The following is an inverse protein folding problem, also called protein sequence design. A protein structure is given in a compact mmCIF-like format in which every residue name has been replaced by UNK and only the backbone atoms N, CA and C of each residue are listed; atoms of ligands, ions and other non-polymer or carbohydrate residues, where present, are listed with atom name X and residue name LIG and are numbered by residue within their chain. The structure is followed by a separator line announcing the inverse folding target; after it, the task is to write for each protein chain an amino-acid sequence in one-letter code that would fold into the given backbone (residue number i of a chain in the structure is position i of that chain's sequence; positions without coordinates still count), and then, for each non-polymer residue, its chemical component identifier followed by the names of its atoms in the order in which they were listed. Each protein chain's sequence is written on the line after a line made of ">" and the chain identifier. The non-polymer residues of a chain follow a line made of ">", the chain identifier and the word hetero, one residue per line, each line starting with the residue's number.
data_IF_177390372671
#
_entry.id   IF_177390372671
#
_cell.length_a   1.000
_cell.length_b   1.000
_cell.length_c   1.000
_cell.angle_alpha   90.00
_cell.angle_beta   90.00
_cell.angle_gamma   90.00
#
_symmetry.space_group_name_H-M   'P 1'
#
loop_
_entity.id
_entity.type
_entity.pdbx_description
1 polymer ?
#
# COMPACT_ATOMS: atom_id res chain seq x y z
N UNK A 1 -2.12 -4.68 8.43
CA UNK A 1 -1.08 -4.21 7.44
C UNK A 1 -0.58 -2.30 7.72
N UNK A 2 0.20 -1.58 8.66
CA UNK A 2 0.23 -0.91 8.93
C UNK A 2 1.54 0.14 8.28
N UNK A 3 1.95 1.50 7.82
CA UNK A 3 2.92 1.97 7.33
C UNK A 3 2.92 3.45 8.20
N UNK A 4 4.12 3.82 9.26
CA UNK A 4 3.82 4.28 9.80
C UNK A 4 5.24 5.25 10.07
N UNK A 5 6.07 5.35 8.90
CA UNK A 5 7.02 6.10 8.75
C UNK A 5 7.09 7.31 8.03
N UNK A 6 7.04 7.91 8.43
CA UNK A 6 7.68 8.99 7.59
C UNK A 6 8.52 8.79 6.50
N UNK A 7 9.11 8.52 6.04
CA UNK A 7 10.36 8.42 5.27
C UNK A 7 10.68 9.99 4.25
N UNK A 8 12.13 10.30 4.67
CA UNK A 8 11.91 11.40 4.10
C UNK A 8 12.93 10.97 2.22
N UNK A 9 11.71 11.29 1.51
CA UNK A 9 12.29 11.30 -0.01
C UNK A 9 13.89 11.51 -0.26
N UNK A 10 14.54 10.66 -0.61
CA UNK A 10 16.03 11.38 -1.34
C UNK A 10 15.27 12.61 -2.46
N UNK A 11 16.13 13.66 -1.80
CA UNK A 11 16.00 15.35 -2.63
C UNK A 11 15.93 15.29 -3.55
N UNK A 12 16.65 13.99 -4.34
CA UNK A 12 16.80 14.16 -5.92
C UNK A 12 15.84 13.29 -6.91
N UNK A 13 15.16 13.11 -6.14
CA UNK A 13 14.32 12.17 -6.64
C UNK A 13 12.66 13.41 -6.83
N UNK A 14 12.42 13.63 -8.49
CA UNK A 14 10.89 14.36 -8.42
C UNK A 14 9.79 13.67 -8.96
N UNK A 15 9.24 13.11 -7.62
CA UNK A 15 8.51 11.59 -7.80
C UNK A 15 6.81 12.30 -8.39
N UNK A 16 6.21 12.38 -9.46
CA UNK A 16 4.62 12.21 -9.21
C UNK A 16 4.10 11.49 -8.24
N UNK A 17 4.18 11.92 -7.08
CA UNK A 17 4.19 11.41 -5.97
C UNK A 17 2.72 10.27 -5.48
N UNK A 18 1.50 10.84 -6.60
CA UNK A 18 0.50 10.45 -6.58
C UNK A 18 0.53 9.02 -7.28
N UNK A 19 1.06 8.74 -8.22
CA UNK A 19 0.99 7.28 -8.87
C UNK A 19 2.30 6.84 -7.93
N UNK A 20 3.34 7.00 -7.25
CA UNK A 20 4.04 5.82 -6.33
C UNK A 20 3.42 5.42 -5.09
N UNK A 21 2.71 6.29 -4.93
CA UNK A 21 1.76 6.02 -3.66
C UNK A 21 0.28 5.55 -3.72
N UNK A 22 -0.35 5.92 -5.17
CA UNK A 22 -1.10 4.54 -4.97
C UNK A 22 -0.67 3.02 -5.76
N UNK A 23 0.51 3.16 -6.23
CA UNK A 23 1.03 2.05 -6.50
C UNK A 23 1.43 1.19 -4.93
N UNK A 24 2.11 1.72 -4.01
CA UNK A 24 2.31 1.22 -2.99
C UNK A 24 1.19 0.78 -2.27
N UNK A 25 -0.10 1.93 -2.12
CA UNK A 25 -1.56 1.39 -1.51
C UNK A 25 -1.82 0.23 -2.56
N UNK A 26 -1.56 -0.15 -3.47
CA UNK A 26 -2.31 -1.73 -4.46
C UNK A 26 -1.79 -2.69 -4.34
N UNK A 27 -0.21 -2.30 -4.42
CA UNK A 27 0.89 -3.32 -3.31
C UNK A 27 -0.13 -3.59 -1.96
N UNK A 28 0.02 -2.49 -1.08
CA UNK A 28 -0.75 -3.03 0.49
C UNK A 28 -1.93 -4.17 0.43
N UNK A 29 -2.85 -3.57 -0.55
CA UNK A 29 -4.34 -4.30 -0.81
C UNK A 29 -3.92 -5.76 -1.24
N UNK A 30 -2.87 -5.99 -2.19
CA UNK A 30 -2.68 -7.36 -2.57
C UNK A 30 -1.97 -7.78 -1.73
N UNK A 31 -0.92 -7.30 -1.02
CA UNK A 31 -0.29 -8.00 0.59
C UNK A 31 -1.24 -8.48 1.29
N UNK A 32 -2.27 -7.34 1.64
CA UNK A 32 -3.04 -8.02 2.84
C UNK A 32 -4.83 -9.09 2.27
N UNK A 33 -4.42 -9.07 0.72
CA UNK A 33 -5.86 -9.71 0.13
C UNK A 33 -4.90 -11.38 0.74
N UNK A 34 -3.32 -11.18 0.10
CA UNK A 34 -2.79 -13.45 0.09
C UNK A 34 -2.90 -13.08 1.36
N UNK A 35 -2.66 -12.36 2.68
CA UNK A 35 -2.33 -12.66 3.91
C UNK A 35 -4.08 -12.73 4.59
N UNK A 36 -4.90 -12.76 4.00
CA UNK A 36 -6.52 -12.23 4.75
C UNK A 36 -6.38 -11.59 5.83
N UNK A 37 -5.62 -9.91 5.63
CA UNK A 37 -5.25 -9.16 6.93
C UNK A 37 -6.09 -8.14 5.98
N UNK A 38 -6.77 -7.00 6.94
CA UNK A 38 -6.94 -6.25 6.88
C UNK A 38 -5.91 -4.83 6.63
N UNK A 39 -5.93 -4.15 5.67
CA UNK A 39 -4.62 -2.73 5.44
C UNK A 39 -5.09 -1.81 5.86
N UNK A 40 -4.64 -0.79 6.79
CA UNK A 40 -4.46 0.19 8.17
C UNK A 40 -4.02 1.15 6.53
N UNK A 41 -4.52 1.80 5.92
CA UNK A 41 -3.87 3.22 5.10
C UNK A 41 -2.86 3.80 5.75
N UNK A 42 -1.94 3.81 4.52
CA UNK A 42 -0.68 4.87 5.05
C UNK A 42 -1.17 6.31 5.18
N UNK A 43 -0.21 7.81 5.86
CA UNK A 43 -0.36 8.74 5.08
C UNK A 43 -0.11 8.78 3.47
N UNK A 44 -0.63 9.72 3.06
CA UNK A 44 -0.29 10.12 1.41
C UNK A 44 0.26 11.33 1.21
N UNK A 45 1.74 11.03 0.90
CA UNK A 45 2.19 12.11 0.86
C UNK A 45 2.20 12.85 -0.87
N UNK A 46 1.92 14.08 -1.00
CA UNK A 46 1.95 14.78 -2.10
C UNK A 46 3.20 15.24 -3.03
N UNK A 47 4.06 15.97 -1.65
CA UNK A 47 4.98 16.48 -1.86
C UNK A 47 6.28 15.83 -1.16
N UNK A 48 7.56 15.69 -1.61
CA UNK A 48 9.03 15.11 -0.96
C UNK A 48 9.11 16.21 0.45
N UNK A 49 8.62 17.45 0.52
CA UNK A 49 8.29 18.36 1.64
C UNK A 49 7.07 17.82 2.71
N UNK A 50 6.66 16.83 2.82
CA UNK A 50 5.88 16.10 3.51
C UNK A 50 4.29 16.58 3.81
N UNK A 51 4.15 17.28 2.69
CA UNK A 51 2.88 17.81 2.63
C UNK A 51 1.83 16.59 2.37
N UNK A 52 0.92 16.46 3.40
CA UNK A 52 -0.05 15.37 3.31
C UNK A 52 -1.26 15.69 2.58
N UNK A 53 -2.20 14.48 1.58
CA UNK A 53 -3.63 14.63 1.48
C UNK A 53 -4.38 13.66 1.76
N UNK A 54 -5.65 13.46 1.63
CA UNK A 54 -6.83 12.67 2.37
C UNK A 54 -6.54 11.77 0.76
N UNK A 55 -7.19 10.77 1.04
CA UNK A 55 -6.94 9.71 -0.41
C UNK A 55 -8.56 10.12 -1.30
N UNK A 56 -9.68 10.93 -0.72
CA UNK A 56 -10.45 11.19 -1.50
C UNK A 56 -9.49 12.65 -2.61
N UNK A 57 -8.30 13.15 -2.68
CA UNK A 57 -7.80 13.91 -3.31
C UNK A 57 -7.36 12.70 -5.05
N UNK A 58 -7.19 11.98 -4.37
CA UNK A 58 -6.20 11.18 -5.82
C UNK A 58 -7.84 10.32 -6.18
N UNK A 59 -8.45 9.38 -5.70
CA UNK A 59 -9.29 8.42 -5.76
C UNK A 59 -10.75 8.78 -5.34
N UNK A 60 -11.46 8.01 -5.95
CA UNK A 60 -13.26 8.23 -5.75
C UNK A 60 -13.21 7.16 -4.20
N UNK A 61 -13.42 7.01 -3.44
CA UNK A 61 -13.83 6.02 -2.33
C UNK A 61 -14.80 5.68 -2.55
N UNK A 62 -15.89 5.92 -3.11
CA UNK A 62 -17.12 5.17 -3.15
C UNK A 62 -16.75 3.79 -4.13
N UNK A 63 -15.70 4.12 -5.08
CA UNK A 63 -15.40 2.77 -5.86
C UNK A 63 -14.55 1.93 -5.10
N UNK A 64 -13.94 2.63 -3.91
CA UNK A 64 -12.95 1.63 -3.36
C UNK A 64 -13.52 1.18 -2.45
N UNK A 65 -14.22 1.82 -1.67
CA UNK A 65 -15.72 0.97 -0.57
C UNK A 65 -15.88 -0.03 -1.41
N UNK A 66 -16.58 -0.26 -2.39
CA UNK A 66 -17.51 -1.28 -3.20
C UNK A 66 -16.51 -1.93 -3.21
N UNK A 67 -15.43 -2.00 -3.55
CA UNK A 67 -14.75 -3.44 -3.57
C UNK A 67 -13.69 -4.18 -2.55
N UNK A 68 -13.98 -3.02 -1.47
CA UNK A 68 -12.46 -2.94 0.01
C UNK A 68 -13.12 -2.71 0.86
N UNK A 69 -14.35 -2.75 1.19
CA UNK A 69 -14.98 -2.61 2.25
C UNK A 69 -14.95 -3.48 3.15
N UNK A 70 -14.39 -2.63 4.54
CA UNK A 70 -13.72 -4.32 5.62
C UNK A 70 -12.57 -4.41 5.15
N UNK A 71 -12.05 -4.05 3.95
CA UNK A 71 -10.89 -5.07 4.03
C UNK A 71 -9.61 -3.94 4.66
N UNK A 72 -10.08 -2.82 4.40
CA UNK A 72 -9.30 -1.41 5.08
C UNK A 72 -9.66 -0.69 6.26
N UNK A 73 -9.09 -0.09 6.56
CA UNK A 73 -9.23 0.63 8.00
C UNK A 73 -8.43 2.57 7.54
N UNK A 74 -8.68 3.35 8.01
CA UNK A 74 -7.81 4.94 8.39
C UNK A 74 -6.57 4.53 8.76
N UNK A 75 -5.36 5.42 8.78
CA UNK A 75 -4.67 5.42 9.22
C UNK A 75 -4.57 6.01 11.10
N UNK A 76 -5.25 6.54 11.12
CA UNK A 76 -5.76 6.77 12.75
C UNK A 76 -6.40 5.44 13.51
N UNK A 77 -6.45 4.51 12.85
CA UNK A 77 -6.87 3.29 13.36
C UNK A 77 -6.53 2.65 14.66
N UNK A 78 -4.93 2.66 14.76
CA UNK A 78 -4.34 2.16 15.84
C UNK A 78 -4.38 3.62 16.71
N UNK A 79 -4.36 4.46 16.79
CA UNK A 79 -4.60 6.09 17.41
C UNK A 79 -6.03 5.89 18.64
N UNK A 80 -7.14 4.72 17.35
CA UNK A 80 -8.82 5.32 18.26
C UNK A 80 -8.52 4.64 19.94
N UNK A 81 -9.39 5.43 21.10
CA UNK A 81 -9.52 4.66 22.01
C UNK A 81 -9.91 3.49 22.02
N UNK A 82 -10.84 3.26 21.16
CA UNK A 82 -11.40 1.78 21.69
C UNK A 82 -10.80 0.74 20.69
N UNK A 83 -9.50 0.92 20.22
CA UNK A 83 -8.29 -0.48 19.69
C UNK A 83 -8.23 -0.40 20.63
N UNK A 84 -7.83 -2.58 21.73
CA UNK A 84 -7.63 -2.15 22.80
C UNK A 84 -6.11 -1.93 22.72
N UNK A 85 -4.97 -2.18 23.85
CA UNK A 85 -3.33 -1.63 24.05
C UNK A 85 -3.38 -3.00 23.46
N UNK A 86 -3.94 -4.33 23.95
CA UNK A 86 -3.25 -5.26 23.53
C UNK A 86 -2.89 -5.36 22.03
N UNK A 87 -4.13 -5.24 21.08
CA UNK A 87 -3.53 -4.83 19.14
C UNK A 87 -2.77 -3.28 19.26
N UNK A 88 -2.98 -2.59 19.37
CA UNK A 88 -1.69 -1.11 19.63
C UNK A 88 -0.58 -1.88 20.31
N UNK A 89 -0.05 -2.41 20.69
CA UNK A 89 1.46 -2.61 21.24
C UNK A 89 1.84 -4.30 20.64
N UNK A 90 0.97 -4.76 20.35
CA UNK A 90 1.28 -6.28 19.01
C UNK A 90 1.30 -5.82 17.79
N UNK A 91 2.43 -5.42 17.76
CA UNK A 91 3.39 -5.04 16.27
C UNK A 91 4.30 -5.71 15.68
N UNK A 92 5.00 -5.61 14.75
CA UNK A 92 6.09 -6.84 14.63
C UNK A 92 7.09 -5.06 14.33
N UNK A 93 8.29 -5.66 14.40
CA UNK A 93 10.07 -4.78 13.78
C UNK A 93 8.89 -4.09 12.53
N UNK A 94 9.93 -3.13 11.69
CA UNK A 94 9.27 -2.81 10.56
C UNK A 94 9.71 -3.38 9.73
N UNK A 95 8.98 -4.02 8.01
CA UNK A 95 9.56 -4.96 7.05
C UNK A 95 9.47 -3.68 5.75
N UNK A 96 10.81 -3.63 5.08
CA UNK A 96 10.68 -3.41 4.09
C UNK A 96 11.24 -4.49 2.50
N UNK A 97 10.02 -4.73 1.94
CA UNK A 97 10.37 -5.26 0.84
C UNK A 97 11.46 -4.73 -0.38
N UNK A 98 12.64 -4.87 -0.60
CA UNK A 98 13.54 -4.16 -1.14
C UNK A 98 13.53 -4.19 -2.19
N UNK A 99 13.46 -3.57 -3.07
CA UNK A 99 13.64 -3.20 -4.40
C UNK A 99 14.30 -2.02 -4.97
N UNK A 100 15.10 -1.97 -6.56
CA UNK A 100 15.64 -0.90 -6.71
C UNK A 100 15.44 0.54 -6.79
N UNK A 101 14.12 0.50 -7.45
CA UNK A 101 13.41 1.21 -7.15
C UNK A 101 12.54 2.35 -5.43
N UNK A 102 12.64 0.92 -4.57
CA UNK A 102 12.20 1.92 -3.55
C UNK A 102 13.95 2.39 -2.95
N UNK A 103 14.89 1.36 -3.33
CA UNK A 103 16.47 2.12 -2.82
C UNK A 103 16.58 3.59 -3.36
N UNK A 104 16.02 3.85 -4.46
CA UNK A 104 16.23 5.10 -5.40
C UNK A 104 15.16 5.99 -4.55
N UNK A 105 14.36 5.67 -4.26
CA UNK A 105 13.16 6.54 -3.53
C UNK A 105 13.53 7.05 -2.06
N UNK A 106 13.92 6.27 -1.28
CA UNK A 106 14.57 6.28 0.01
C UNK A 106 15.50 6.42 0.59
N UNK A 107 16.44 6.15 -0.12
CA UNK A 107 18.34 6.14 -0.19
C UNK A 107 18.70 5.21 0.67
N UNK A 108 18.30 4.98 2.04
CA UNK A 108 18.99 4.09 2.65
C UNK A 108 17.90 3.20 3.65
N UNK A 109 18.50 2.40 4.09
CA UNK A 109 17.75 1.47 5.05
C UNK A 109 18.11 1.78 6.27
N UNK A 110 16.76 2.01 7.37
CA UNK A 110 17.49 2.01 8.31
C UNK A 110 17.77 0.77 9.61
N UNK A 111 18.36 1.05 10.21
CA UNK A 111 18.94 0.19 11.33
C UNK A 111 17.91 -0.93 12.35
N UNK A 112 16.31 -0.67 11.99
CA UNK A 112 16.05 -0.90 12.56
C UNK A 112 14.92 -1.84 11.42
N UNK A 113 14.86 -2.16 10.58
CA UNK A 113 14.13 -2.55 9.49
C UNK A 113 14.40 -3.89 8.86
N UNK A 114 13.59 -4.84 9.11
CA UNK A 114 14.13 -5.97 8.69
C UNK A 114 13.83 -6.21 6.46
N UNK A 115 15.18 -6.01 6.26
CA UNK A 115 14.82 -5.89 4.80
C UNK A 115 14.57 -7.55 4.02
N UNK A 116 13.57 -7.15 3.39
CA UNK A 116 12.93 -8.61 2.52
C UNK A 116 13.78 -8.37 0.88
N UNK A 117 14.36 -9.19 0.44
CA UNK A 117 14.92 -9.09 -0.75
C UNK A 117 14.15 -10.34 -1.74
N UNK A 118 14.10 -10.34 -2.90
CA UNK A 118 13.72 -11.11 -3.92
C UNK A 118 15.03 -11.97 -4.42
N UNK A 119 14.99 -12.98 -4.86
CA UNK A 119 15.99 -13.52 -5.28
C UNK A 119 15.99 -13.06 -7.23
N UNK A 120 16.72 -13.01 -8.10
CA UNK A 120 16.76 -12.40 -9.52
C UNK A 120 15.78 -13.33 -10.49
N UNK A 121 14.91 -12.57 -10.89
CA UNK A 121 13.67 -13.67 -12.26
C UNK A 121 12.90 -14.09 -10.61
N UNK A 122 12.96 -13.84 -9.80
CA UNK A 122 11.47 -14.17 -9.14
C UNK A 122 10.29 -13.11 -8.69
N UNK A 123 9.40 -13.37 -9.11
CA UNK A 123 8.26 -12.44 -9.06
C UNK A 123 6.92 -12.36 -7.05
N UNK A 124 6.99 -11.80 -7.05
CA UNK A 124 6.33 -11.37 -5.56
C UNK A 124 4.99 -12.40 -5.40
N UNK A 125 4.84 -13.97 -5.61
CA UNK A 125 3.69 -14.73 -5.65
C UNK A 125 3.45 -14.68 -3.99
N UNK A 126 2.24 -15.09 -4.16
CA UNK A 126 1.53 -15.68 -2.82
C UNK A 126 2.36 -16.42 -1.74
N UNK A 127 2.90 -17.72 -2.38
CA UNK A 127 3.72 -18.71 -1.65
C UNK A 127 4.95 -17.74 -1.14
N UNK A 128 5.28 -16.54 -1.81
CA UNK A 128 6.89 -16.05 -1.14
C UNK A 128 6.12 -14.38 -0.07
N UNK A 129 5.03 -14.59 -0.22
CA UNK A 129 4.31 -13.43 0.68
C UNK A 129 3.98 -14.40 1.91
N UNK A 130 3.47 -15.50 1.70
CA UNK A 130 3.63 -16.69 2.95
C UNK A 130 4.92 -16.88 3.43
N UNK A 131 5.55 -17.00 2.69
CA UNK A 131 7.37 -17.57 3.53
C UNK A 131 7.33 -16.45 4.43
N UNK A 132 7.68 -15.04 3.87
CA UNK A 132 7.72 -13.61 4.92
C UNK A 132 7.35 -13.60 5.54
N UNK A 133 5.73 -13.54 5.59
CA UNK A 133 4.43 -13.03 7.04
C UNK A 133 3.67 -13.91 7.34
N UNK A 134 3.72 -15.32 6.99
CA UNK A 134 2.74 -16.48 6.97
C UNK A 134 2.82 -17.10 8.53
N UNK A 135 4.36 -16.76 9.20
CA UNK A 135 4.26 -17.03 10.58
C UNK A 135 4.41 -16.22 11.55
N UNK A 136 4.25 -14.81 11.12
CA UNK A 136 3.73 -13.48 11.68
C UNK A 136 2.86 -13.55 12.86
N UNK A 137 2.68 -13.67 13.52
CA UNK A 137 1.30 -13.81 14.81
C UNK A 137 1.19 -12.63 15.91
N UNK A 138 2.31 -11.62 14.77
CA UNK A 138 1.63 -10.28 15.64
C UNK A 138 0.06 -9.87 14.76
N UNK A 139 -0.60 -8.56 15.61
CA UNK A 139 -1.83 -8.20 15.62
C UNK A 139 -1.54 -7.34 14.05
N UNK A 140 -0.37 -6.52 14.55
CA UNK A 140 -0.22 -5.25 13.18
C UNK A 140 1.09 -6.09 12.82
N UNK A 141 1.05 -6.37 11.41
CA UNK A 141 1.95 -6.40 10.67
C UNK A 141 2.71 -4.81 10.02
N UNK A 142 3.67 -4.30 10.61
CA UNK A 142 4.51 -2.77 10.18
C UNK A 142 5.22 -3.10 8.54
N UNK A 143 4.94 -2.09 7.60
CA UNK A 143 6.01 -2.20 6.65
C UNK A 143 6.83 -0.92 6.68
N UNK A 144 7.41 -0.56 6.41
CA UNK A 144 8.52 0.36 6.25
C UNK A 144 7.90 1.01 4.97
N UNK A 145 8.22 0.20 3.64
CA UNK A 145 7.64 0.78 2.27
C UNK A 145 7.49 0.07 1.47
N UNK A 146 6.72 0.13 0.61
CA UNK A 146 5.89 -0.76 -0.22
C UNK A 146 6.52 -0.25 -1.94
N UNK A 147 7.03 1.03 -2.17
CA UNK A 147 7.45 1.59 -3.14
C UNK A 147 7.99 0.38 -4.38
N UNK A 148 7.79 0.82 -5.67
CA UNK A 148 8.03 0.39 -6.67
C UNK A 148 7.92 -1.40 -6.73
N UNK A 149 6.96 -1.94 -6.09
CA UNK A 149 6.60 -3.03 -6.10
C UNK A 149 5.56 -3.63 -7.25
N UNK A 150 4.43 -2.16 -7.09
CA UNK A 150 3.60 -2.58 -8.16
C UNK A 150 3.78 -2.41 -9.36
N UNK A 151 4.12 -3.49 -9.97
CA UNK A 151 4.68 -3.21 -11.55
C UNK A 151 4.66 -4.42 -11.84
N UNK A 152 4.94 -4.41 -13.45
CA UNK A 152 5.22 -6.03 -14.41
C UNK A 152 6.16 -6.61 -13.67
N UNK A 153 7.19 -6.20 -13.39
CA UNK A 153 8.86 -6.81 -13.04
C UNK A 153 8.53 -7.71 -11.69
N UNK A 154 7.45 -6.88 -10.56
CA UNK A 154 7.91 -7.84 -9.76
C UNK A 154 6.43 -8.33 -9.27
N UNK A 155 5.54 -8.54 -9.79
CA UNK A 155 4.10 -8.77 -9.64
C UNK A 155 3.74 -10.79 -10.50
N UNK A 156 2.83 -11.76 -9.67
CA UNK A 156 3.33 -12.57 -10.63
C UNK A 156 1.65 -11.74 -12.27
N UNK A 157 2.24 -13.06 -12.31
CA UNK A 157 0.92 -13.01 -13.70
C UNK A 157 0.03 -14.41 -13.66
N UNK A 158 -0.44 -14.85 -12.77
CA UNK A 158 -1.46 -15.40 -12.61
C UNK A 158 -3.06 -15.43 -12.80
N UNK A 159 -3.79 -15.77 -13.15
CA UNK A 159 -5.79 -15.33 -13.44
C UNK A 159 -5.87 -15.23 -12.07
N UNK A 160 -5.50 -15.70 -10.62
CA UNK A 160 -5.93 -15.09 -9.58
C UNK A 160 -5.71 -13.57 -9.13
N UNK A 161 -4.40 -13.40 -9.81
CA UNK A 161 -3.55 -12.02 -9.87
C UNK A 161 -3.83 -10.94 -10.94
N UNK A 162 -4.42 -11.43 -11.94
CA UNK A 162 -5.11 -10.73 -12.98
C UNK A 162 -6.57 -10.33 -12.74
N UNK A 163 -7.19 -11.42 -11.85
CA UNK A 163 -8.62 -10.98 -11.71
C UNK A 163 -8.33 -9.89 -10.26
N UNK A 164 -7.38 -9.99 -9.74
CA UNK A 164 -7.44 -9.08 -8.41
C UNK A 164 -6.98 -7.69 -9.41
N UNK A 165 -6.26 -7.60 -10.12
CA UNK A 165 -5.87 -6.49 -10.45
C UNK A 165 -6.57 -5.70 -11.07
N UNK A 166 -7.60 -6.26 -12.08
CA UNK A 166 -8.76 -6.11 -12.46
C UNK A 166 -9.53 -5.18 -11.60
N UNK A 167 -9.73 -5.45 -10.33
CA UNK A 167 -10.03 -5.17 -9.40
C UNK A 167 -10.00 -3.65 -8.79
N UNK A 168 -8.39 -3.89 -8.83
CA UNK A 168 -7.69 -2.19 -8.30
C UNK A 168 -8.07 -1.49 -9.44
N UNK A 169 -8.24 -2.08 -10.58
CA UNK A 169 -8.29 -0.80 -11.81
C UNK A 169 -9.64 -0.14 -11.70
N UNK A 170 -10.03 -1.18 -11.43
CA UNK A 170 -12.16 -0.48 -10.85
C UNK A 170 -12.07 -0.31 -9.69
N UNK A 171 -11.62 -0.44 -8.58
CA UNK A 171 -11.42 0.78 -7.12
C UNK A 171 -10.69 1.74 -7.38
N UNK A 172 -9.48 1.92 -8.44
CA UNK A 172 -8.92 3.09 -7.84
C UNK A 172 -9.62 4.09 -9.36
N UNK A 173 -10.53 4.85 -9.24
CA UNK A 173 -11.07 5.36 -10.29
C UNK A 173 -10.76 7.24 -9.61
N UNK A 174 -10.21 7.40 -10.38
CA UNK A 174 -9.31 9.16 -10.04
C UNK A 174 -11.10 10.01 -9.89
N UNK A 175 -10.22 10.71 -8.52
CA UNK A 175 -11.30 11.61 -7.77
C UNK A 175 -11.88 12.65 -8.85
N UNK A 176 -13.27 13.52 -8.52
CA UNK A 176 -13.53 14.63 -8.76
C UNK A 176 -13.49 15.68 -8.42
N UNK A 177 -12.36 15.61 -7.45
CA UNK A 177 -11.64 16.66 -6.85
C UNK A 177 -10.65 17.13 -7.72
N UNK A 178 -9.68 16.38 -8.41
CA UNK A 178 -8.39 16.48 -9.25
C UNK A 178 -9.33 17.55 -10.65
N UNK A 179 -10.47 18.36 -10.49
CA UNK A 179 -11.16 18.92 -11.95
C UNK A 179 -10.23 19.89 -11.79
N UNK A 180 -9.63 19.97 -13.06
CA UNK A 180 -9.65 20.64 -14.06
C UNK A 180 -9.77 19.69 -15.52
N UNK A 181 -10.63 19.09 -15.64
CA UNK A 181 -10.68 18.67 -17.71
C UNK A 181 -11.50 17.64 -18.25
N UNK A 182 -11.40 16.38 -16.99
CA UNK A 182 -11.88 15.02 -17.75
C UNK A 182 -13.36 15.08 -16.65
N UNK A 183 -14.43 14.58 -17.12
CA UNK A 183 -15.56 13.34 -16.39
C UNK A 183 -15.29 12.39 -16.61
N UNK A 184 -14.58 11.89 -15.47
CA UNK A 184 -14.34 9.86 -15.40
C UNK A 184 -15.62 9.16 -15.20
N UNK A 185 -15.87 8.42 -15.97
CA UNK A 185 -16.73 7.13 -16.01
C UNK A 185 -17.01 6.79 -14.48
N UNK A 186 -18.50 6.91 -14.73
CA UNK A 186 -19.02 6.06 -13.20
C UNK A 186 -18.81 4.81 -12.91
N UNK A 187 -18.09 4.52 -11.68
CA UNK A 187 -18.80 3.00 -11.08
C UNK A 187 -19.97 2.80 -11.08
N UNK A 188 -20.01 1.63 -11.91
CA UNK A 188 -21.07 1.00 -12.44
C UNK A 188 -21.21 0.43 -10.43
N UNK A 189 -22.19 1.11 -9.79
CA UNK A 189 -22.59 0.39 -8.83
C UNK A 189 -24.07 -0.77 -9.12
N UNK A 190 -24.34 -1.65 -8.74
CA UNK A 190 -25.66 -2.25 -9.12
C UNK A 190 -26.27 -1.67 -7.56
N UNK A 191 -27.10 -1.42 -8.14
CA UNK A 191 -28.34 -0.86 -7.07
C UNK A 191 -28.88 -1.77 -6.32
#
# INVERSE_FOLDING_TARGET
>A
MYSNVHVPYNRRVTINSSNIELDALKTALYLGHVLNRVVILPRFHVTNKGEERTLNNWIKIACLDYHFYEKYRENAFLLHPKVPLAIKKDQTSAFWIKTEESMTILGYLPSNVTALTLSPNKKISAQIIEHWFGGQRSAVLNLHSLYGIYNTKYMPNTNDTEMFFRILEEAFQDSDYAQKGKRGSSCLMPR
#
